data_IF_222280591618
#
_entry.id   IF_222280591618
#
_cell.length_a   1.000
_cell.length_b   1.000
_cell.length_c   1.000
_cell.angle_alpha   90.00
_cell.angle_beta   90.00
_cell.angle_gamma   90.00
#
_symmetry.space_group_name_H-M   'P 1'
#
loop_
_entity.id
_entity.type
_entity.pdbx_description
1 polymer ?
#
# COMPACT_ATOMS: atom_id res chain seq x y z
N UNK A 1 5.45 33.52 28.49
CA UNK A 1 5.40 33.11 27.04
C UNK A 1 4.36 32.03 26.41
N UNK A 2 3.79 32.01 25.55
CA UNK A 2 2.26 31.89 25.88
C UNK A 2 2.61 30.39 24.97
N UNK A 3 2.03 28.92 25.85
CA UNK A 3 1.90 27.73 24.95
C UNK A 3 0.37 27.65 24.43
N UNK A 4 0.20 28.61 23.79
CA UNK A 4 -0.79 28.88 23.01
C UNK A 4 -1.15 27.18 21.71
N UNK A 5 -1.66 26.17 22.51
CA UNK A 5 -2.82 25.71 21.88
C UNK A 5 -2.14 24.98 20.44
N UNK A 6 -1.20 24.03 20.67
CA UNK A 6 -0.73 22.76 19.61
C UNK A 6 -1.98 22.12 19.24
N UNK A 7 -2.80 22.00 18.30
CA UNK A 7 -3.68 21.77 17.69
C UNK A 7 -2.67 20.03 17.03
N UNK A 8 -2.36 19.78 17.76
CA UNK A 8 -2.16 17.85 17.20
C UNK A 8 -3.29 17.13 17.35
N UNK A 9 -3.40 16.21 16.43
CA UNK A 9 -4.80 15.45 16.06
C UNK A 9 -6.03 16.11 15.86
N UNK A 10 -6.35 17.52 15.97
CA UNK A 10 -7.27 18.01 15.30
C UNK A 10 -7.49 17.71 13.51
N UNK A 11 -8.66 17.37 12.95
CA UNK A 11 -8.62 17.31 11.52
C UNK A 11 -7.71 18.50 11.08
N UNK A 12 -7.75 18.29 9.69
CA UNK A 12 -7.72 19.59 9.02
C UNK A 12 -8.80 20.57 8.66
N UNK A 13 -8.75 21.71 8.80
CA UNK A 13 -10.10 22.49 8.40
C UNK A 13 -9.92 22.81 6.78
N UNK A 14 -11.02 23.01 6.38
CA UNK A 14 -10.75 24.38 4.88
C UNK A 14 -9.88 25.79 5.39
N UNK A 15 -9.95 26.03 6.17
CA UNK A 15 -10.02 27.40 6.85
C UNK A 15 -8.38 27.11 6.74
N UNK A 16 -8.29 26.17 7.43
CA UNK A 16 -6.85 25.88 7.73
C UNK A 16 -5.96 25.29 6.64
N UNK A 17 -6.38 24.71 5.56
CA UNK A 17 -6.12 24.49 4.29
C UNK A 17 -6.05 25.68 3.12
N UNK A 18 -6.85 26.87 3.19
CA UNK A 18 -6.88 27.70 2.66
C UNK A 18 -5.49 28.60 2.78
N UNK A 19 -5.69 28.85 4.56
CA UNK A 19 -4.44 29.56 5.22
C UNK A 19 -2.92 28.99 4.64
N UNK A 20 -3.02 27.55 4.74
CA UNK A 20 -1.50 27.03 4.14
C UNK A 20 -1.12 27.74 2.92
N UNK A 21 -1.91 27.21 1.72
CA UNK A 21 -1.61 27.47 0.74
C UNK A 21 -1.57 28.67 0.23
N UNK A 22 -2.10 30.02 0.73
CA UNK A 22 -1.73 30.98 0.79
C UNK A 22 -0.35 31.70 1.67
N UNK A 23 -0.09 31.51 2.52
CA UNK A 23 1.03 31.57 3.50
C UNK A 23 2.68 30.81 2.75
N UNK A 24 1.61 30.23 2.22
CA UNK A 24 3.02 28.92 1.15
C UNK A 24 3.29 29.34 -0.34
N UNK A 25 1.96 30.59 -1.14
CA UNK A 25 2.04 31.57 -2.23
C UNK A 25 2.96 32.49 -1.43
N UNK A 26 2.59 33.19 -0.48
CA UNK A 26 3.96 34.26 -0.02
C UNK A 26 5.36 34.13 0.56
N UNK A 27 5.88 32.49 -0.14
CA UNK A 27 7.10 32.36 0.12
C UNK A 27 7.53 32.13 1.91
N UNK A 28 6.21 32.14 2.54
CA UNK A 28 6.49 32.19 4.43
C UNK A 28 7.73 30.14 3.71
N UNK A 29 8.50 30.35 5.25
CA UNK A 29 9.24 29.37 5.41
C UNK A 29 8.31 28.12 6.56
N UNK A 30 8.78 27.01 6.20
CA UNK A 30 7.75 25.94 6.86
C UNK A 30 7.46 25.95 8.65
N UNK A 31 8.52 26.22 9.17
CA UNK A 31 8.58 26.50 10.08
C UNK A 31 7.70 27.99 10.95
N UNK A 32 7.46 29.15 10.17
CA UNK A 32 6.48 30.15 10.36
C UNK A 32 5.35 29.76 10.26
N UNK A 33 4.94 29.39 8.85
CA UNK A 33 3.58 28.15 8.66
C UNK A 33 3.26 27.68 9.53
N UNK A 34 3.54 26.27 10.29
CA UNK A 34 3.64 25.69 11.31
C UNK A 34 3.46 26.39 12.63
N UNK A 35 4.09 27.65 13.19
CA UNK A 35 3.89 28.45 14.33
C UNK A 35 2.44 28.93 13.85
N UNK A 36 2.13 29.44 12.76
CA UNK A 36 1.08 30.27 12.78
C UNK A 36 -0.52 29.55 12.54
N UNK A 37 0.12 28.35 12.40
CA UNK A 37 -1.29 27.41 12.19
C UNK A 37 -1.67 26.45 13.34
N UNK A 38 -0.46 26.68 14.13
CA UNK A 38 -0.08 25.64 15.42
C UNK A 38 -0.22 24.01 14.99
N UNK A 39 0.30 23.89 14.03
CA UNK A 39 0.02 22.27 13.43
C UNK A 39 1.88 22.19 13.55
N UNK A 40 2.42 20.80 13.64
CA UNK A 40 3.63 20.71 13.36
C UNK A 40 4.19 20.39 11.82
N UNK A 41 5.44 20.87 11.45
CA UNK A 41 5.87 21.06 10.01
C UNK A 41 5.27 20.45 9.24
N UNK A 42 6.29 18.85 9.51
CA UNK A 42 6.04 17.62 8.97
C UNK A 42 3.94 17.34 8.34
N UNK A 43 3.19 18.06 9.20
CA UNK A 43 1.92 17.52 8.65
C UNK A 43 1.55 19.07 7.41
N UNK A 44 1.84 20.20 8.01
CA UNK A 44 2.19 21.49 6.90
C UNK A 44 2.24 20.55 5.50
N UNK A 45 3.66 20.10 5.54
CA UNK A 45 4.38 19.60 4.01
C UNK A 45 3.54 18.88 3.69
N UNK A 46 3.53 17.78 3.81
CA UNK A 46 2.06 16.67 3.41
C UNK A 46 0.84 16.77 3.27
N UNK A 47 0.20 18.02 3.95
CA UNK A 47 -1.32 18.10 3.83
C UNK A 47 -1.00 18.84 2.67
N UNK A 48 0.08 19.90 2.04
CA UNK A 48 0.56 21.32 1.45
C UNK A 48 0.78 20.36 -0.03
N UNK A 49 1.36 19.41 0.15
CA UNK A 49 1.80 18.23 -0.96
C UNK A 49 0.66 17.71 -1.78
N UNK A 50 -0.45 17.36 -0.81
CA UNK A 50 -1.75 16.64 -1.06
C UNK A 50 -2.90 17.44 -1.65
N UNK A 51 -2.83 18.96 -1.04
CA UNK A 51 -3.25 19.68 -2.02
C UNK A 51 -3.28 20.21 -3.57
N UNK A 52 -1.60 20.33 -3.22
CA UNK A 52 -1.34 20.81 -4.66
C UNK A 52 -1.55 18.81 -5.63
N UNK A 53 -1.22 18.06 -5.02
CA UNK A 53 -1.62 17.01 -5.57
C UNK A 53 -2.77 16.79 -5.99
N UNK A 54 -3.92 17.20 -5.15
CA UNK A 54 -5.09 17.34 -5.10
C UNK A 54 -5.85 18.67 -6.34
N UNK A 55 -4.98 19.55 -7.03
CA UNK A 55 -5.69 20.38 -7.84
C UNK A 55 -5.25 20.47 -8.94
N UNK A 56 -3.62 19.49 -9.38
CA UNK A 56 -3.00 19.09 -10.56
C UNK A 56 -4.36 17.98 -11.24
N UNK A 57 -4.83 18.51 -12.36
CA UNK A 57 -6.17 17.18 -13.09
C UNK A 57 -5.71 16.40 -13.09
N UNK A 58 -6.19 15.09 -12.85
CA UNK A 58 -6.32 13.83 -12.90
C UNK A 58 -5.80 13.06 -13.67
N UNK A 59 -6.00 13.39 -15.29
CA UNK A 59 -5.61 13.01 -16.59
C UNK A 59 -3.59 13.74 -16.77
N UNK A 60 -3.31 14.64 -15.88
CA UNK A 60 -1.91 15.03 -16.33
C UNK A 60 -1.22 14.10 -14.78
N UNK A 61 -2.18 13.25 -14.45
CA UNK A 61 -1.43 12.83 -12.50
C UNK A 61 -1.21 11.11 -13.50
N UNK A 62 -2.04 11.15 -14.07
CA UNK A 62 -1.87 9.68 -14.21
C UNK A 62 -2.02 9.14 -16.20
N UNK A 63 -1.04 10.79 -16.97
CA UNK A 63 -0.56 10.09 -18.13
C UNK A 63 0.38 8.43 -18.57
N UNK A 64 -1.06 8.03 -19.68
CA UNK A 64 -0.59 6.71 -19.31
C UNK A 64 1.02 6.38 -20.22
N UNK A 65 1.67 5.64 -20.42
CA UNK A 65 3.05 5.83 -20.84
C UNK A 65 2.89 5.10 -22.41
N UNK A 66 3.11 5.80 -23.34
CA UNK A 66 3.03 5.45 -24.78
C UNK A 66 4.45 4.67 -24.99
N UNK A 67 4.09 3.79 -26.05
CA UNK A 67 5.72 2.90 -26.75
C UNK A 67 6.31 4.02 -27.22
N UNK A 68 6.40 4.89 -27.44
CA UNK A 68 7.84 5.92 -27.79
C UNK A 68 8.39 5.72 -26.94
N UNK A 69 7.83 6.64 -25.51
CA UNK A 69 8.60 6.91 -24.37
C UNK A 69 9.15 5.21 -23.65
N UNK A 70 8.13 4.61 -23.70
CA UNK A 70 8.88 2.94 -23.05
C UNK A 70 10.36 3.02 -23.60
N UNK A 71 10.32 2.75 -25.54
CA UNK A 71 11.85 2.93 -26.15
C UNK A 71 12.72 3.47 -25.98
N UNK A 72 12.17 4.34 -25.78
CA UNK A 72 13.07 5.70 -25.16
C UNK A 72 13.91 5.38 -24.23
N UNK A 73 13.14 5.42 -23.03
CA UNK A 73 13.23 5.24 -21.94
C UNK A 73 14.57 4.10 -21.55
N UNK A 74 14.29 2.67 -22.30
CA UNK A 74 14.80 1.50 -22.58
C UNK A 74 16.26 1.93 -22.95
N UNK A 75 15.72 2.94 -24.58
CA UNK A 75 17.25 3.08 -25.44
C UNK A 75 18.49 3.96 -24.35
N UNK A 76 17.71 5.13 -23.33
CA UNK A 76 18.37 5.72 -22.43
C UNK A 76 19.09 5.23 -21.27
N UNK A 77 18.23 3.80 -21.16
CA UNK A 77 19.60 3.00 -19.74
C UNK A 77 20.02 2.18 -20.23
N UNK A 78 19.84 1.10 -21.37
CA UNK A 78 20.57 -0.01 -21.70
C UNK A 78 21.78 0.91 -22.26
N UNK A 79 21.45 1.89 -23.88
CA UNK A 79 22.61 1.80 -24.40
C UNK A 79 23.27 2.81 -23.95
N UNK A 80 22.45 4.19 -23.42
CA UNK A 80 23.14 5.67 -22.69
C UNK A 80 23.64 5.23 -20.97
N UNK A 81 23.39 4.43 -20.70
CA UNK A 81 23.29 4.26 -19.16
C UNK A 81 23.32 5.74 -18.40
N UNK A 82 22.21 6.31 -18.90
CA UNK A 82 21.63 7.52 -17.65
C UNK A 82 21.27 6.90 -16.34
N UNK A 83 21.80 8.03 -15.41
CA UNK A 83 21.05 7.94 -14.11
C UNK A 83 19.55 7.89 -14.24
N UNK A 84 18.32 7.51 -13.58
CA UNK A 84 16.88 7.39 -13.66
C UNK A 84 16.29 8.77 -13.83
N UNK A 85 17.23 9.77 -12.48
CA UNK A 85 16.78 11.51 -13.00
C UNK A 85 17.02 12.13 -13.76
N UNK A 86 17.57 11.52 -14.39
CA UNK A 86 18.23 12.29 -15.68
C UNK A 86 17.17 11.92 -16.91
N UNK A 87 16.90 10.26 -17.05
CA UNK A 87 15.78 10.01 -17.97
C UNK A 87 14.13 10.46 -17.55
N UNK A 88 13.83 10.22 -16.88
CA UNK A 88 12.56 11.15 -16.22
C UNK A 88 12.81 12.77 -16.68
N UNK A 89 13.99 13.50 -15.85
CA UNK A 89 13.89 14.79 -16.94
C UNK A 89 13.82 14.74 -18.23
N UNK A 90 14.61 13.44 -19.25
CA UNK A 90 14.44 14.00 -20.40
C UNK A 90 12.79 13.17 -21.13
N UNK A 91 12.55 12.46 -20.11
CA UNK A 91 11.11 12.05 -20.72
C UNK A 91 10.15 13.29 -19.75
N UNK A 92 10.10 13.73 -19.37
CA UNK A 92 9.69 14.77 -18.61
C UNK A 92 8.22 14.09 -17.90
N UNK A 93 8.78 13.47 -16.69
CA UNK A 93 7.91 12.35 -15.94
C UNK A 93 8.58 13.11 -14.46
N UNK A 94 7.51 12.51 -13.69
CA UNK A 94 8.10 12.66 -12.26
C UNK A 94 9.09 11.76 -11.64
N UNK A 95 10.19 12.50 -11.02
CA UNK A 95 11.28 11.25 -10.59
C UNK A 95 10.70 9.68 -9.93
N UNK A 96 11.32 8.77 -10.09
CA UNK A 96 11.18 7.60 -9.68
C UNK A 96 10.24 7.10 -10.92
N UNK A 97 9.33 7.84 -11.72
CA UNK A 97 8.30 6.87 -12.97
C UNK A 97 9.00 6.36 -13.56
N UNK A 98 10.20 6.81 -14.49
CA UNK A 98 10.92 5.52 -15.02
C UNK A 98 11.38 4.31 -14.57
N UNK A 99 12.13 4.49 -13.74
CA UNK A 99 12.53 3.05 -12.54
C UNK A 99 11.31 2.48 -12.64
N UNK A 100 10.31 3.07 -12.00
CA UNK A 100 8.98 1.53 -11.75
C UNK A 100 8.54 1.22 -12.90
N UNK A 101 8.46 1.65 -13.93
CA UNK A 101 8.26 1.24 -15.37
C UNK A 101 9.10 -0.12 -15.93
N UNK A 102 10.14 0.32 -15.58
CA UNK A 102 10.86 -0.41 -16.35
C UNK A 102 11.14 -1.41 -15.78
N UNK A 103 11.84 -1.51 -13.94
CA UNK A 103 11.07 -2.45 -14.04
C UNK A 103 9.95 -3.61 -13.56
N UNK A 104 9.17 -2.78 -13.83
CA UNK A 104 7.53 -3.66 -14.17
C UNK A 104 7.59 -4.43 -15.50
N UNK A 105 8.72 -3.70 -16.44
CA UNK A 105 8.85 -4.16 -17.52
C UNK A 105 9.51 -5.69 -17.59
N UNK A 106 10.81 -5.52 -16.62
CA UNK A 106 11.63 -6.81 -16.54
C UNK A 106 11.24 -7.30 -16.21
N UNK A 107 10.63 -7.51 -14.57
CA UNK A 107 9.72 -8.46 -13.90
C UNK A 107 8.60 -9.34 -14.51
N UNK A 108 9.23 -10.40 -14.35
CA UNK A 108 7.70 -11.53 -14.72
C UNK A 108 6.67 -10.87 -14.09
N UNK A 109 5.31 -10.67 -14.90
CA UNK A 109 4.67 -10.40 -14.39
C UNK A 109 3.99 -11.62 -13.25
N UNK A 110 3.76 -11.38 -12.25
CA UNK A 110 3.67 -12.04 -10.69
C UNK A 110 2.40 -12.60 -11.52
N UNK A 111 2.20 -14.14 -11.55
CA UNK A 111 0.80 -14.89 -11.46
C UNK A 111 -0.17 -14.20 -10.81
N UNK A 112 -1.40 -13.14 -11.27
CA UNK A 112 -2.03 -12.89 -10.95
C UNK A 112 -2.34 -14.08 -9.62
N UNK A 113 -2.21 -14.38 -8.56
CA UNK A 113 -2.85 -15.19 -8.02
C UNK A 113 -4.11 -14.96 -8.26
N UNK A 114 -5.19 -16.32 -9.05
CA UNK A 114 -6.29 -16.56 -8.93
C UNK A 114 -6.91 -15.98 -7.99
N UNK A 115 -7.98 -14.86 -8.07
CA UNK A 115 -8.60 -13.88 -7.31
C UNK A 115 -9.21 -14.99 -6.54
N UNK A 116 -9.03 -15.60 -5.27
CA UNK A 116 -9.32 -16.03 -4.30
C UNK A 116 -10.19 -15.28 -4.17
N UNK A 117 -11.77 -15.17 -4.63
CA UNK A 117 -12.95 -14.19 -4.47
C UNK A 117 -13.09 -14.03 -3.03
N UNK A 118 -12.06 -13.08 -2.43
CA UNK A 118 -11.72 -12.43 -1.27
C UNK A 118 -12.42 -11.30 -0.53
N UNK A 119 -13.48 -10.94 -1.58
CA UNK A 119 -14.46 -10.62 0.08
C UNK A 119 -14.31 -11.67 0.65
N UNK A 120 -13.95 -11.40 2.00
CA UNK A 120 -14.29 -11.87 2.96
C UNK A 120 -15.03 -13.05 2.70
N UNK A 121 -14.73 -14.62 2.58
CA UNK A 121 -15.88 -15.38 2.00
C UNK A 121 -16.37 -15.62 3.61
N UNK A 122 -17.51 -15.37 3.88
CA UNK A 122 -18.50 -15.78 4.29
C UNK A 122 -19.30 -17.25 4.12
N UNK A 123 -18.14 -18.18 3.62
CA UNK A 123 -18.10 -19.05 3.22
C UNK A 123 -18.52 -19.57 4.48
N UNK A 124 -20.12 -19.97 4.85
CA UNK A 124 -20.84 -20.56 6.37
C UNK A 124 -19.90 -21.91 6.73
N UNK A 125 -19.30 -22.68 5.25
CA UNK A 125 -18.37 -24.32 5.29
C UNK A 125 -17.02 -23.54 6.22
N UNK A 126 -16.83 -22.86 6.17
CA UNK A 126 -15.34 -22.31 6.62
C UNK A 126 -15.63 -21.77 7.88
N UNK A 127 -16.33 -20.92 8.38
CA UNK A 127 -16.84 -20.41 9.56
C UNK A 127 -17.30 -21.75 10.25
N UNK A 128 -18.37 -22.72 9.98
CA UNK A 128 -18.34 -23.52 10.81
C UNK A 128 -17.35 -24.74 10.74
N UNK A 129 -16.44 -24.70 9.77
CA UNK A 129 -15.21 -25.67 10.09
C UNK A 129 -14.05 -24.92 10.99
N UNK A 130 -14.68 -23.69 11.07
CA UNK A 130 -13.50 -23.08 12.56
C UNK A 130 -13.66 -23.32 13.43
N UNK A 131 -15.27 -22.93 13.43
CA UNK A 131 -16.03 -23.10 15.15
C UNK A 131 -15.52 -24.82 15.68
N UNK A 132 -16.10 -25.57 14.39
CA UNK A 132 -16.17 -27.16 14.74
C UNK A 132 -14.35 -27.22 14.94
N UNK A 133 -13.52 -26.42 14.67
CA UNK A 133 -12.02 -26.92 15.31
C UNK A 133 -11.65 -26.28 16.80
N UNK A 134 -12.52 -25.11 16.76
CA UNK A 134 -12.52 -24.44 18.11
C UNK A 134 -13.27 -25.37 19.38
N UNK A 135 -13.90 -26.31 19.13
CA UNK A 135 -14.80 -26.99 19.85
C UNK A 135 -13.88 -28.22 19.85
N UNK A 136 -12.92 -28.77 19.51
CA UNK A 136 -11.99 -29.87 19.61
C UNK A 136 -10.93 -29.59 20.40
N UNK A 137 -10.71 -30.23 21.38
CA UNK A 137 -9.32 -29.98 22.21
C UNK A 137 -8.68 -31.15 22.18
N UNK A 138 -7.39 -30.65 21.77
CA UNK A 138 -5.90 -31.46 21.91
C UNK A 138 -6.18 -32.81 23.01
N UNK A 139 -5.87 -34.11 22.88
CA UNK A 139 -6.14 -34.99 23.46
C UNK A 139 -4.61 -34.94 24.93
N UNK A 140 -3.82 -34.12 24.35
CA UNK A 140 -2.62 -33.91 25.77
C UNK A 140 -2.37 -32.53 25.25
N UNK A 141 -1.64 -31.83 26.81
CA UNK A 141 -1.41 -30.68 26.39
C UNK A 141 0.03 -30.47 25.86
N UNK A 142 0.94 -31.93 25.95
CA UNK A 142 2.01 -31.90 24.63
C UNK A 142 1.68 -32.03 23.35
N UNK A 143 0.47 -33.15 23.32
CA UNK A 143 -0.11 -32.69 21.17
C UNK A 143 -0.10 -31.32 21.09
N UNK A 144 -0.85 -30.43 22.04
CA UNK A 144 -0.92 -29.09 21.83
C UNK A 144 0.03 -28.05 22.10
N UNK A 145 1.25 -28.47 22.77
CA UNK A 145 2.58 -27.23 22.24
C UNK A 145 2.83 -27.86 21.18
N UNK A 146 3.11 -29.27 20.96
CA UNK A 146 4.09 -29.44 19.46
C UNK A 146 3.21 -29.28 17.94
N UNK A 147 1.90 -28.81 18.25
CA UNK A 147 1.31 -28.84 17.02
C UNK A 147 0.51 -29.94 16.02
N UNK A 148 0.24 -30.60 17.01
CA UNK A 148 0.04 -32.32 16.40
C UNK A 148 -1.43 -31.84 16.31
N UNK A 149 -1.80 -32.58 14.68
CA UNK A 149 -3.29 -32.21 14.23
C UNK A 149 -4.09 -32.30 15.36
N UNK A 150 -5.25 -32.25 15.20
CA UNK A 150 -6.82 -32.26 16.29
C UNK A 150 -7.29 -34.05 15.64
N UNK A 151 -7.84 -34.98 16.47
CA UNK A 151 -8.39 -35.92 16.10
C UNK A 151 -9.08 -36.04 15.37
N UNK A 152 -9.11 -36.73 14.33
CA UNK A 152 -10.17 -36.64 13.08
C UNK A 152 -9.74 -35.48 12.28
N UNK A 153 -8.59 -35.18 12.17
CA UNK A 153 -8.00 -33.93 11.25
C UNK A 153 -6.51 -34.53 10.73
N UNK A 154 -6.27 -35.67 11.29
CA UNK A 154 -4.66 -36.23 10.92
C UNK A 154 -4.64 -36.93 9.24
N UNK A 155 -3.62 -36.75 8.95
CA UNK A 155 -3.54 -37.64 7.76
C UNK A 155 -3.95 -38.81 7.34
N UNK A 156 -3.37 -39.44 8.75
CA UNK A 156 -3.59 -41.03 8.69
C UNK A 156 -5.41 -40.87 9.07
N UNK A 157 -5.94 -40.25 10.09
CA UNK A 157 -7.59 -40.34 10.03
C UNK A 157 -8.21 -39.71 8.62
N UNK A 158 -7.92 -38.89 7.43
CA UNK A 158 -8.29 -38.95 6.36
C UNK A 158 -8.20 -40.35 5.69
N UNK A 159 -6.96 -40.97 5.63
CA UNK A 159 -7.29 -42.06 4.95
C UNK A 159 -7.58 -43.26 5.28
N UNK A 160 -7.99 -43.15 6.73
CA UNK A 160 -9.27 -44.19 7.23
C UNK A 160 -10.69 -43.90 6.99
N UNK A 161 -10.99 -43.13 6.98
CA UNK A 161 -12.31 -42.23 6.44
C UNK A 161 -12.17 -42.77 4.83
N UNK A 162 -11.58 -41.99 4.12
CA UNK A 162 -11.58 -42.65 2.91
C UNK A 162 -11.50 -44.33 2.24
N UNK A 163 -10.95 -45.00 3.19
CA UNK A 163 -10.49 -45.97 3.14
C UNK A 163 -12.20 -46.83 3.51
N UNK A 164 -12.47 -46.20 4.61
CA UNK A 164 -13.78 -47.01 5.31
C UNK A 164 -15.20 -46.25 4.92
N UNK A 165 -15.33 -45.92 3.94
CA UNK A 165 -16.16 -45.09 3.16
C UNK A 165 -17.14 -46.11 1.70
N UNK A 166 -15.38 -47.05 1.40
CA UNK A 166 -15.82 -48.13 -0.01
C UNK A 166 -16.45 -49.30 0.17
N UNK A 167 -16.65 -49.26 0.94
CA UNK A 167 -17.64 -50.90 2.09
C UNK A 167 -19.38 -50.39 1.70
#
# INVERSE_FOLDING_TARGET
>A
MKDANRRFGLPWTDDDRAKLLQLRADGNPWKDIALELGRPVLSCRTIHGNLVRASTPLAERKRRWTEAEVAEMIRLREVEHKPWSQIDALLQRPDGGSAQKYEGLRLPKKPVAPHLTGGRVNDAAAIADREKRRGLEHPTLTAAFFGDPLPGRSALDKRRQLAGGAA
#
